data_IF_848846286894
#
_entry.id   IF_848846286894
#
_cell.length_a   1.000
_cell.length_b   1.000
_cell.length_c   1.000
_cell.angle_alpha   90.00
_cell.angle_beta   90.00
_cell.angle_gamma   90.00
#
_symmetry.space_group_name_H-M   'P 1'
#
loop_
_entity.id
_entity.type
_entity.pdbx_description
1 polymer ?
#
# COMPACT_ATOMS: atom_id res chain seq x y z
N UNK A 1 7.49 5.75 16.69
CA UNK A 1 7.42 4.80 15.16
C UNK A 1 6.51 5.36 14.45
N UNK A 2 6.33 6.23 13.58
CA UNK A 2 5.13 6.62 13.09
C UNK A 2 4.76 5.48 11.84
N UNK A 3 3.86 5.04 11.47
CA UNK A 3 3.48 4.14 11.16
C UNK A 3 2.39 4.39 9.57
N UNK A 4 3.32 3.93 8.45
CA UNK A 4 2.81 5.05 7.27
C UNK A 4 1.47 4.46 7.12
N UNK A 5 0.72 5.45 6.70
CA UNK A 5 -0.80 5.39 6.32
C UNK A 5 -1.56 3.58 6.20
N UNK A 6 -0.91 3.48 4.61
CA UNK A 6 -1.34 1.99 4.54
C UNK A 6 -1.31 0.88 5.30
N UNK A 7 -0.97 0.67 6.93
CA UNK A 7 -1.18 -0.10 7.26
C UNK A 7 -1.88 0.12 8.75
N UNK A 8 -2.63 1.32 8.78
CA UNK A 8 -3.45 1.88 9.71
C UNK A 8 -5.16 1.29 9.11
N UNK A 9 -5.72 0.95 10.30
CA UNK A 9 -7.01 0.36 9.86
C UNK A 9 -7.91 1.62 8.91
N UNK A 10 -8.53 1.32 8.00
CA UNK A 10 -9.08 2.01 6.40
C UNK A 10 -10.02 3.55 7.81
N UNK A 11 -10.56 2.98 8.73
CA UNK A 11 -11.00 3.78 9.61
C UNK A 11 -10.07 5.08 9.92
N UNK A 12 -9.08 5.07 10.25
CA UNK A 12 -8.48 5.99 11.49
C UNK A 12 -7.68 6.44 9.86
N UNK A 13 -7.35 6.11 9.22
CA UNK A 13 -6.43 6.70 7.53
C UNK A 13 -7.05 8.54 7.81
N UNK A 14 -7.95 8.81 7.64
CA UNK A 14 -8.72 9.86 7.69
C UNK A 14 -8.03 11.11 8.89
N UNK A 15 -8.24 10.26 10.43
CA UNK A 15 -7.74 11.22 10.96
C UNK A 15 -5.89 11.06 11.42
N UNK A 16 -5.46 10.60 11.02
CA UNK A 16 -4.01 9.93 10.85
C UNK A 16 -3.44 11.00 9.38
N UNK A 17 -4.23 10.67 8.78
CA UNK A 17 -3.59 12.36 7.53
C UNK A 17 -4.71 13.40 8.27
N UNK A 18 -4.98 13.50 8.83
CA UNK A 18 -5.17 15.30 9.44
C UNK A 18 -4.37 15.82 10.42
N UNK A 19 -4.00 14.61 11.42
CA UNK A 19 -2.62 14.68 11.88
C UNK A 19 -1.35 15.49 11.59
N UNK A 20 -1.11 14.36 10.15
CA UNK A 20 -0.05 14.66 9.04
C UNK A 20 -0.09 16.25 8.71
N UNK A 21 -1.73 16.33 8.52
CA UNK A 21 -1.34 17.67 7.74
C UNK A 21 -0.70 19.19 8.96
N UNK A 22 -1.20 18.93 10.29
CA UNK A 22 -0.82 19.58 11.47
C UNK A 22 0.39 20.22 11.28
N UNK A 23 1.66 19.07 10.82
CA UNK A 23 2.80 19.17 10.16
C UNK A 23 3.34 19.69 8.71
N UNK A 24 2.16 19.24 8.17
CA UNK A 24 2.44 19.77 6.61
C UNK A 24 3.14 20.80 5.94
N UNK A 25 4.03 21.08 5.23
CA UNK A 25 4.38 22.60 4.65
C UNK A 25 3.41 23.48 3.87
N UNK A 26 3.28 24.09 4.64
CA UNK A 26 2.30 25.59 3.73
C UNK A 26 2.39 25.70 2.10
N UNK A 27 3.81 25.15 1.76
CA UNK A 27 3.80 25.60 0.41
C UNK A 27 3.50 24.34 -0.36
N UNK A 28 3.21 23.18 0.18
CA UNK A 28 2.80 22.12 0.17
C UNK A 28 1.05 21.27 0.10
N UNK A 29 0.35 22.94 0.19
CA UNK A 29 -0.91 22.64 0.23
C UNK A 29 -2.03 22.10 -0.39
N UNK A 30 -1.22 22.12 -2.19
CA UNK A 30 -1.50 21.53 -2.98
C UNK A 30 -1.55 20.02 -3.18
N UNK A 31 -0.52 19.34 -2.65
CA UNK A 31 -0.15 17.90 -2.59
C UNK A 31 -1.14 17.74 -1.57
N UNK A 32 -1.61 18.43 -0.15
CA UNK A 32 -2.63 17.81 0.38
C UNK A 32 -3.58 18.02 -0.02
N UNK A 33 -4.33 18.84 -0.90
CA UNK A 33 -5.46 18.69 -1.61
C UNK A 33 -5.42 17.64 -2.28
N UNK A 34 -4.69 17.52 -3.01
CA UNK A 34 -4.09 16.29 -3.92
C UNK A 34 -4.59 14.57 -3.28
N UNK A 35 -4.11 14.81 -2.68
CA UNK A 35 -4.25 13.38 -1.69
C UNK A 35 -5.35 13.47 -0.83
N UNK A 36 -5.97 14.08 -0.60
CA UNK A 36 -7.79 14.24 0.02
C UNK A 36 -8.43 14.06 -1.21
N UNK A 37 -8.59 14.52 -2.38
CA UNK A 37 -9.75 13.98 -3.84
C UNK A 37 -9.39 12.76 -3.60
N UNK A 38 -8.05 12.26 -4.11
CA UNK A 38 -7.35 10.72 -4.78
C UNK A 38 -7.44 9.74 -3.55
N UNK A 39 -6.74 10.29 -2.61
CA UNK A 39 -6.62 8.56 -1.54
C UNK A 39 -7.69 8.71 -0.67
N UNK A 40 -7.62 9.97 0.16
CA UNK A 40 -8.52 9.80 1.38
C UNK A 40 -9.70 10.02 1.33
N UNK A 41 -10.83 11.12 0.83
CA UNK A 41 -11.73 11.84 0.59
C UNK A 41 -11.69 13.03 1.77
N UNK A 42 -12.66 13.89 1.25
CA UNK A 42 -12.86 15.06 2.38
C UNK A 42 -13.67 15.24 3.26
N UNK A 43 -13.75 15.75 4.65
CA UNK A 43 -14.74 15.62 5.13
C UNK A 43 -15.54 16.90 4.54
N UNK A 44 -16.77 16.81 4.70
CA UNK A 44 -17.81 17.89 4.40
C UNK A 44 -19.14 17.79 5.63
N UNK A 45 -19.73 18.99 4.94
CA UNK A 45 -20.74 19.22 6.24
C UNK A 45 -21.39 17.64 5.96
N UNK A 46 -21.95 16.89 5.55
CA UNK A 46 -22.77 15.57 5.09
C UNK A 46 -22.26 14.67 5.03
N UNK A 47 -20.84 14.42 5.55
CA UNK A 47 -19.89 13.34 5.47
C UNK A 47 -18.29 13.29 5.05
N UNK A 48 -18.37 12.23 4.61
CA UNK A 48 -16.86 12.15 3.81
C UNK A 48 -16.73 11.95 2.12
N UNK A 49 -16.67 12.90 1.26
CA UNK A 49 -16.55 12.18 -0.35
C UNK A 49 -15.88 11.47 -0.57
N UNK A 50 -16.76 10.42 -1.61
CA UNK A 50 -15.50 9.51 -1.96
C UNK A 50 -14.40 9.68 -3.01
N UNK A 51 -13.21 9.25 -2.52
CA UNK A 51 -11.74 9.41 -3.24
C UNK A 51 -11.88 8.80 -4.30
N UNK A 52 -11.10 9.01 -5.15
CA UNK A 52 -10.92 8.54 -6.88
C UNK A 52 -10.57 6.84 -6.35
N UNK A 53 -9.72 6.64 -5.66
CA UNK A 53 -9.07 5.48 -4.98
C UNK A 53 -9.05 5.21 -3.53
N UNK A 54 -9.77 5.11 -3.01
CA UNK A 54 -10.52 5.25 -1.64
C UNK A 54 -9.34 4.25 -0.78
N UNK A 55 -9.35 4.20 0.67
CA UNK A 55 -8.10 3.20 1.40
C UNK A 55 -8.46 1.80 0.78
N UNK A 56 -9.85 1.29 0.87
CA UNK A 56 -9.80 -0.08 0.81
C UNK A 56 -9.17 -0.60 -0.50
N UNK A 57 -8.77 0.25 -1.61
CA UNK A 57 -8.13 -0.50 -2.62
C UNK A 57 -6.44 -0.31 -2.86
N UNK A 58 -6.24 0.64 -1.34
CA UNK A 58 -4.46 0.10 -1.87
C UNK A 58 -4.16 0.55 -0.26
N UNK A 59 -4.70 0.06 0.73
CA UNK A 59 -4.13 -0.17 2.33
C UNK A 59 -3.81 -1.62 2.48
N UNK A 60 -3.22 -1.82 2.53
CA UNK A 60 -2.38 -3.10 2.81
C UNK A 60 -2.21 -4.22 4.05
N UNK A 61 -3.05 -3.22 5.37
CA UNK A 61 -3.27 -3.63 6.44
C UNK A 61 -3.48 -5.15 6.64
N UNK A 62 -5.02 -5.17 6.00
CA UNK A 62 -5.06 -6.89 5.84
C UNK A 62 -4.87 -8.02 5.36
N UNK A 63 -4.18 -7.52 4.55
CA UNK A 63 -3.11 -8.20 3.66
C UNK A 63 -1.67 -8.94 4.50
N UNK A 64 -1.29 -7.93 5.01
CA UNK A 64 -0.45 -7.76 6.33
C UNK A 64 -0.94 -8.56 7.53
N UNK A 65 -2.17 -8.37 7.94
CA UNK A 65 -2.50 -9.12 9.18
C UNK A 65 -2.58 -10.74 8.74
N UNK A 66 -3.48 -11.07 7.57
CA UNK A 66 -3.86 -12.38 7.07
C UNK A 66 -2.51 -12.81 6.10
N UNK A 67 -1.22 -12.83 6.22
CA UNK A 67 -0.92 -13.21 5.36
C UNK A 67 -0.72 -13.39 4.12
N UNK A 68 -1.47 -12.85 3.96
CA UNK A 68 -2.27 -12.94 1.65
C UNK A 68 -1.25 -12.99 0.67
N UNK A 69 -0.74 -13.92 0.19
CA UNK A 69 0.45 -13.97 -1.03
C UNK A 69 0.34 -12.78 -1.20
N UNK A 70 0.81 -12.04 -1.29
CA UNK A 70 1.33 -10.59 -2.21
C UNK A 70 1.87 -11.22 -3.70
N UNK A 71 0.37 -10.34 -4.94
CA UNK A 71 0.35 -10.68 -6.13
C UNK A 71 2.12 -11.37 -6.74
N UNK A 72 3.02 -10.82 -6.27
CA UNK A 72 4.18 -11.19 -6.88
C UNK A 72 4.53 -12.94 -6.07
N UNK A 73 3.84 -13.69 -5.32
CA UNK A 73 4.44 -14.90 -5.07
C UNK A 73 4.56 -16.35 -5.78
N UNK A 74 3.41 -16.18 -6.93
CA UNK A 74 3.15 -17.07 -7.75
C UNK A 74 4.40 -16.75 -8.94
N UNK A 75 4.69 -15.46 -9.30
CA UNK A 75 5.50 -15.07 -10.14
C UNK A 75 7.10 -15.40 -9.64
N UNK A 76 7.38 -15.17 -7.96
CA UNK A 76 8.58 -15.37 -7.39
C UNK A 76 8.40 -16.87 -7.26
N UNK A 77 7.74 -17.90 -7.18
CA UNK A 77 7.80 -19.41 -7.02
C UNK A 77 7.51 -19.85 -8.36
N UNK A 78 7.67 -19.40 -9.47
CA UNK A 78 7.70 -19.63 -10.77
C UNK A 78 8.71 -19.63 -11.34
N UNK A 79 9.91 -18.32 -10.84
CA UNK A 79 10.89 -17.69 -11.27
C UNK A 79 12.11 -18.75 -10.62
N UNK A 80 11.90 -18.91 -9.39
CA UNK A 80 12.54 -19.66 -8.73
C UNK A 80 12.87 -21.10 -8.94
N UNK A 81 11.71 -22.11 -9.34
CA UNK A 81 11.58 -23.01 -9.63
C UNK A 81 12.41 -23.30 -11.20
N UNK A 82 12.36 -22.46 -12.06
CA UNK A 82 13.22 -22.71 -13.02
C UNK A 82 15.04 -21.84 -12.85
N UNK A 83 15.03 -21.52 -11.72
CA UNK A 83 16.23 -21.32 -11.07
C UNK A 83 16.98 -22.37 -10.96
N UNK A 84 16.26 -22.89 -10.13
CA UNK A 84 16.61 -24.61 -9.41
C UNK A 84 16.66 -25.30 -10.69
N UNK A 85 15.64 -25.71 -11.69
CA UNK A 85 16.04 -26.34 -12.77
C UNK A 85 17.06 -26.31 -13.84
N UNK A 86 17.06 -24.51 -13.69
CA UNK A 86 18.52 -24.46 -14.66
C UNK A 86 19.87 -24.33 -14.02
N UNK A 87 20.27 -24.80 -13.03
CA UNK A 87 21.40 -25.27 -12.04
C UNK A 87 21.76 -26.78 -12.28
N UNK A 88 20.52 -27.43 -12.58
CA UNK A 88 21.08 -28.91 -12.46
C UNK A 88 21.52 -28.94 -13.92
N UNK A 89 22.44 -28.88 -14.46
CA UNK A 89 23.47 -29.54 -15.36
C UNK A 89 24.05 -30.71 -14.78
N UNK A 90 23.65 -31.63 -15.51
CA UNK A 90 24.40 -33.68 -15.70
C UNK A 90 26.13 -32.73 -15.45
N UNK A 91 26.42 -33.67 -14.59
CA UNK A 91 28.08 -33.56 -14.21
C UNK A 91 28.39 -34.46 -15.24
N UNK A 92 29.58 -34.41 -16.18
CA UNK A 92 29.90 -34.64 -17.04
C UNK A 92 30.99 -36.32 -16.87
N UNK A 93 30.54 -37.24 -17.26
CA UNK A 93 31.73 -38.75 -16.87
C UNK A 93 32.61 -38.59 -17.32
N UNK A 94 33.29 -39.00 -16.00
CA UNK A 94 34.73 -39.13 -15.92
C UNK A 94 35.41 -40.11 -16.82
#
# INVERSE_FOLDING_TARGET
MQTALAFLPIADIPDAFEDLLQVFPTEAASVADYFEDVYIGRRRRNGMSTAMFPPAVWSVRDSTLTDLPRTNNPVEAWHRGLQVNSSHRPRPPQ
#
